data_IF_362793337540
#
_entry.id   IF_362793337540
#
_cell.length_a   1.000
_cell.length_b   1.000
_cell.length_c   1.000
_cell.angle_alpha   90.00
_cell.angle_beta   90.00
_cell.angle_gamma   90.00
#
_symmetry.space_group_name_H-M   'P 1'
#
loop_
_entity.id
_entity.type
_entity.pdbx_description
1 polymer ?
#
# COMPACT_ATOMS: atom_id res chain seq x y z
N UNK A 1 3.02 20.71 -13.45
CA UNK A 1 1.65 21.03 -13.43
C UNK A 1 1.51 20.87 -11.36
N UNK A 2 0.59 22.19 -11.80
CA UNK A 2 0.31 22.05 -10.34
C UNK A 2 -1.03 21.96 -9.98
N UNK A 3 -1.38 20.96 -9.27
CA UNK A 3 -2.19 20.42 -9.03
C UNK A 3 -3.04 21.51 -7.60
N UNK A 4 -4.62 22.28 -7.85
CA UNK A 4 -5.18 22.86 -6.79
C UNK A 4 -6.07 21.81 -5.78
N UNK A 5 -5.63 22.28 -4.32
CA UNK A 5 -6.14 21.18 -3.48
C UNK A 5 -7.57 21.33 -3.48
N UNK A 6 -8.41 20.42 -3.32
CA UNK A 6 -9.90 20.11 -2.83
C UNK A 6 -9.98 19.17 -2.29
N UNK A 7 -9.24 18.21 -1.75
CA UNK A 7 -9.43 17.04 -0.65
C UNK A 7 -9.37 17.19 0.67
N UNK A 8 -10.84 18.21 1.01
CA UNK A 8 -10.44 18.54 2.52
C UNK A 8 -10.81 16.90 3.27
N UNK A 9 -9.81 17.10 4.12
CA UNK A 9 -9.28 16.14 5.18
C UNK A 9 -10.51 15.99 6.32
N UNK A 10 -11.50 15.55 6.32
CA UNK A 10 -12.66 15.79 7.74
C UNK A 10 -12.33 14.15 8.13
N UNK A 11 -12.22 14.54 9.36
CA UNK A 11 -11.98 13.77 10.30
C UNK A 11 -13.77 12.69 10.68
N UNK A 12 -14.05 11.39 10.63
CA UNK A 12 -14.99 11.31 10.76
C UNK A 12 -15.42 10.17 9.89
N UNK A 13 -15.04 9.58 9.00
CA UNK A 13 -14.51 8.20 8.29
C UNK A 13 -16.18 7.45 7.72
N UNK A 14 -16.72 8.40 6.85
CA UNK A 14 -17.56 8.29 5.82
C UNK A 14 -17.40 9.74 4.45
N UNK A 15 -16.59 9.14 3.41
CA UNK A 15 -16.71 9.90 2.57
C UNK A 15 -17.60 9.72 1.43
N UNK A 16 -18.23 10.32 0.66
CA UNK A 16 -18.50 10.56 -1.14
C UNK A 16 -17.95 11.09 -1.80
N UNK A 17 -17.52 10.49 -2.82
CA UNK A 17 -16.51 10.63 -3.65
C UNK A 17 -16.71 10.43 -5.24
N UNK A 18 -16.64 11.22 -6.29
CA UNK A 18 -16.38 10.20 -7.58
C UNK A 18 -15.36 9.16 -7.71
N UNK A 19 -15.59 8.39 -7.79
CA UNK A 19 -13.85 6.54 -7.75
C UNK A 19 -13.75 6.99 -8.87
N UNK A 20 -13.86 8.12 -9.92
CA UNK A 20 -13.41 8.41 -11.07
C UNK A 20 -12.00 9.65 -10.79
N UNK A 21 -12.68 10.66 -9.80
CA UNK A 21 -11.32 11.33 -9.18
C UNK A 21 -10.68 10.93 -8.12
N UNK A 22 -10.99 9.88 -7.82
CA UNK A 22 -10.11 9.13 -6.56
C UNK A 22 -9.27 8.02 -7.23
N UNK A 23 -7.82 8.19 -7.71
CA UNK A 23 -6.94 7.31 -8.24
C UNK A 23 -6.89 6.56 -6.72
N UNK A 24 -7.49 5.47 -6.19
CA UNK A 24 -7.11 4.23 -5.19
C UNK A 24 -5.70 3.83 -5.42
N UNK A 25 -4.81 3.81 -4.46
CA UNK A 25 -3.11 3.99 -4.53
C UNK A 25 -3.42 2.17 -5.09
N UNK A 26 -2.33 1.91 -5.71
CA UNK A 26 -2.69 0.52 -5.76
C UNK A 26 -2.23 -0.42 -4.56
N UNK A 27 -2.88 -0.97 -4.48
CA UNK A 27 -2.56 -2.11 -3.00
C UNK A 27 -2.42 -3.13 -3.39
N UNK A 28 -1.90 -4.56 -2.28
CA UNK A 28 -2.22 -5.84 -2.82
C UNK A 28 -2.33 -6.45 -1.44
N UNK A 29 -2.76 -8.14 -2.19
CA UNK A 29 -3.11 -8.41 -1.10
C UNK A 29 -2.28 -9.92 -1.26
N UNK A 30 -1.25 -10.08 0.11
CA UNK A 30 -0.10 -10.87 0.30
C UNK A 30 -0.76 -11.81 0.92
N UNK A 31 -1.22 -13.42 0.80
CA UNK A 31 -0.68 -14.10 1.43
C UNK A 31 0.29 -14.86 2.22
N UNK A 32 -0.30 -15.18 3.33
CA UNK A 32 0.73 -15.02 4.60
C UNK A 32 0.42 -16.26 5.25
N UNK A 33 0.98 -17.82 4.76
CA UNK A 33 0.44 -18.93 5.38
C UNK A 33 -0.67 -19.19 5.74
N UNK A 34 -1.61 -20.69 6.02
CA UNK A 34 -2.15 -20.55 6.99
C UNK A 34 -4.05 -20.02 7.11
N UNK A 35 -4.19 -19.37 5.31
CA UNK A 35 -5.63 -18.73 5.37
C UNK A 35 -5.48 -17.09 6.03
N UNK A 36 -3.97 -17.05 6.34
CA UNK A 36 -3.96 -15.53 6.70
C UNK A 36 -3.52 -14.65 5.62
N UNK A 37 -4.00 -13.26 5.70
CA UNK A 37 -3.43 -12.50 4.42
C UNK A 37 -3.77 -11.09 5.15
N UNK A 38 -2.13 -10.17 4.65
CA UNK A 38 -2.01 -9.19 4.42
C UNK A 38 -2.57 -8.26 3.81
N UNK A 39 -3.28 -7.25 4.09
CA UNK A 39 -3.30 -6.24 3.09
C UNK A 39 -2.59 -5.09 3.14
N UNK A 40 -1.66 -4.68 2.20
CA UNK A 40 -0.47 -3.71 1.90
C UNK A 40 -1.02 -2.40 1.04
N UNK A 41 -0.88 -1.28 1.37
CA UNK A 41 -1.60 0.04 0.42
C UNK A 41 -0.30 0.87 1.19
N UNK A 42 0.24 1.73 -0.17
CA UNK A 42 1.07 3.23 -0.37
C UNK A 42 -0.02 3.75 1.34
N UNK A 43 1.10 4.30 2.08
CA UNK A 43 0.72 5.32 3.13
C UNK A 43 1.39 6.92 2.81
N UNK A 44 0.65 7.94 2.56
CA UNK A 44 1.47 9.38 2.07
C UNK A 44 2.17 9.45 3.11
N UNK A 45 1.94 9.68 4.44
CA UNK A 45 2.24 10.33 5.30
C UNK A 45 3.31 9.41 5.93
N UNK A 46 3.39 8.41 5.33
CA UNK A 46 5.12 7.22 6.07
C UNK A 46 6.16 7.27 4.86
N UNK A 47 5.75 8.28 3.54
CA UNK A 47 6.35 7.54 2.42
C UNK A 47 6.84 6.24 2.22
N UNK A 48 5.38 5.33 2.38
CA UNK A 48 5.68 3.83 2.88
C UNK A 48 4.40 3.37 2.61
N UNK A 49 4.53 2.15 2.67
CA UNK A 49 3.89 0.70 3.11
C UNK A 49 3.21 0.22 4.49
N UNK A 50 1.68 0.51 4.21
CA UNK A 50 1.24 0.06 5.89
C UNK A 50 0.62 -0.97 5.54
N UNK A 51 0.77 -2.32 6.48
CA UNK A 51 -0.15 -3.54 6.02
C UNK A 51 -0.92 -3.92 7.33
N UNK A 52 -1.60 -4.37 7.02
CA UNK A 52 -3.15 -4.66 7.93
C UNK A 52 -3.46 -6.21 7.64
N UNK A 53 -3.50 -6.86 8.99
CA UNK A 53 -3.92 -7.93 8.87
C UNK A 53 -5.36 -8.77 8.38
N UNK A 54 -5.74 -9.09 7.21
CA UNK A 54 -7.20 -9.73 7.07
C UNK A 54 -7.79 -10.98 7.86
N UNK A 55 -9.04 -10.68 8.33
CA UNK A 55 -10.20 -10.26 8.08
C UNK A 55 -10.23 -9.32 9.14
N UNK A 56 -8.80 -8.92 10.15
CA UNK A 56 -9.37 -8.32 11.37
C UNK A 56 -8.87 -6.86 11.13
N UNK A 57 -8.86 -6.45 9.95
CA UNK A 57 -7.68 -5.43 9.46
C UNK A 57 -7.10 -4.28 11.15
N UNK A 58 -6.63 -5.58 11.86
CA UNK A 58 -5.72 -5.28 12.89
C UNK A 58 -4.10 -4.34 12.17
N UNK A 59 -3.56 -3.40 12.27
CA UNK A 59 -2.39 -3.12 11.87
C UNK A 59 -0.89 -3.83 12.29
N UNK A 60 -0.24 -4.44 11.44
CA UNK A 60 0.52 -5.29 10.80
C UNK A 60 1.70 -4.83 11.22
N UNK A 61 2.08 -3.88 9.93
CA UNK A 61 3.20 -3.50 9.90
C UNK A 61 3.32 -2.00 9.35
N UNK A 62 4.40 -1.07 9.26
CA UNK A 62 4.72 0.22 8.43
C UNK A 62 5.98 -0.38 7.94
N UNK A 63 5.80 -0.27 6.69
CA UNK A 63 7.31 -0.15 6.03
C UNK A 63 7.41 0.77 5.33
N UNK A 64 8.52 2.36 6.39
CA UNK A 64 9.29 2.99 5.50
C UNK A 64 9.94 3.11 4.20
N UNK A 65 10.02 2.07 3.27
CA UNK A 65 11.09 2.37 2.49
C UNK A 65 11.44 4.12 1.72
N UNK A 66 10.98 4.76 1.75
CA UNK A 66 11.15 5.69 1.09
C UNK A 66 11.05 6.99 1.67
N UNK A 67 11.76 8.20 0.80
CA UNK A 67 11.45 9.29 1.19
C UNK A 67 10.76 10.44 0.09
N UNK A 68 9.81 9.57 -0.99
CA UNK A 68 8.82 10.50 -1.67
C UNK A 68 7.47 9.33 -1.40
N UNK A 69 6.55 9.69 -1.73
CA UNK A 69 5.63 9.21 -1.85
C UNK A 69 5.60 7.94 -2.89
N UNK A 70 4.68 6.44 -2.22
CA UNK A 70 4.83 5.44 -3.45
C UNK A 70 4.12 5.02 -4.50
N UNK A 71 4.48 5.24 -5.73
CA UNK A 71 3.68 5.25 -7.04
C UNK A 71 3.09 3.96 -7.28
N UNK A 72 3.69 2.66 -7.15
CA UNK A 72 3.36 1.27 -7.21
C UNK A 72 3.60 0.62 -5.98
N UNK A 73 2.91 -0.56 -6.01
CA UNK A 73 2.87 -1.27 -4.99
C UNK A 73 2.41 -2.88 -5.79
N UNK A 74 3.21 -3.72 -5.77
CA UNK A 74 2.78 -5.29 -6.33
C UNK A 74 3.32 -6.63 -5.85
N UNK A 75 2.53 -7.39 -5.05
CA UNK A 75 2.52 -8.77 -4.70
C UNK A 75 3.12 -9.41 -6.17
N UNK A 76 4.29 -10.22 -5.96
CA UNK A 76 4.45 -11.37 -7.01
C UNK A 76 4.62 -13.04 -6.28
N UNK A 77 4.58 -14.15 -6.40
CA UNK A 77 5.37 -15.33 -5.97
C UNK A 77 5.89 -15.86 -7.33
N UNK A 78 7.10 -16.17 -6.88
CA UNK A 78 7.77 -17.52 -8.27
C UNK A 78 7.52 -18.67 -8.00
N UNK A 79 8.08 -19.05 -9.34
CA UNK A 79 7.73 -20.37 -9.17
C UNK A 79 8.44 -21.88 -8.64
N UNK A 80 8.97 -20.74 -7.50
CA UNK A 80 10.11 -21.27 -6.90
C UNK A 80 9.37 -21.00 -5.25
N UNK A 81 8.27 -20.63 -5.05
CA UNK A 81 7.53 -20.53 -3.99
C UNK A 81 8.50 -18.80 -2.97
N UNK A 82 8.99 -18.30 -4.00
CA UNK A 82 9.68 -17.37 -3.47
C UNK A 82 8.89 -16.28 -3.38
N UNK A 83 8.41 -15.43 -1.84
CA UNK A 83 7.19 -13.99 -2.38
C UNK A 83 7.96 -12.73 -1.78
N UNK A 84 7.32 -11.34 -2.66
CA UNK A 84 8.10 -10.55 -3.19
C UNK A 84 6.80 -9.59 -3.02
N UNK A 85 7.37 -8.41 -2.01
CA UNK A 85 7.01 -7.59 -2.47
C UNK A 85 7.57 -6.42 -3.36
N UNK A 86 7.34 -5.95 -4.15
CA UNK A 86 7.65 -4.49 -4.66
C UNK A 86 7.14 -3.03 -4.44
N UNK A 87 7.55 -2.17 -4.01
CA UNK A 87 7.16 -0.63 -3.69
C UNK A 87 7.96 0.14 -4.86
N UNK A 88 7.45 0.69 -5.19
CA UNK A 88 8.50 1.96 -6.58
C UNK A 88 7.94 2.93 -5.73
N UNK A 89 8.74 4.22 -5.94
CA UNK A 89 8.74 5.45 -5.52
C UNK A 89 9.66 6.28 -6.69
N UNK A 90 9.51 7.25 -6.46
CA UNK A 90 10.44 8.17 -7.99
C UNK A 90 11.74 8.43 -7.93
N UNK A 91 12.60 7.77 -6.80
CA UNK A 91 13.33 7.52 -6.25
C UNK A 91 14.05 6.25 -6.43
N UNK A 92 13.23 5.40 -6.26
CA UNK A 92 13.85 3.93 -6.26
C UNK A 92 12.44 2.95 -6.39
N UNK A 93 13.04 1.58 -7.13
CA UNK A 93 12.28 -0.04 -6.29
C UNK A 93 13.13 -0.32 -5.52
N UNK A 94 12.20 -0.65 -4.35
CA UNK A 94 12.83 -1.54 -3.10
C UNK A 94 11.61 -2.60 -3.17
N UNK A 95 12.09 -4.01 -2.97
CA UNK A 95 11.74 -5.44 -2.78
C UNK A 95 11.73 -6.04 -1.33
N UNK A 96 10.79 -6.38 -1.21
CA UNK A 96 10.62 -6.96 0.44
C UNK A 96 10.81 -8.79 0.07
N UNK A 97 11.49 -9.41 0.57
CA UNK A 97 11.17 -11.02 0.71
C UNK A 97 10.15 -11.35 1.98
N UNK A 98 9.35 -11.93 1.82
CA UNK A 98 7.75 -12.38 2.50
C UNK A 98 8.36 -13.69 2.92
N UNK A 99 8.02 -14.15 4.65
CA UNK A 99 8.65 -15.26 5.13
C UNK A 99 7.77 -15.23 5.78
#
# INVERSE_FOLDING_TARGET
>A
MRRTSSTSFARDQICNGNVSELRMSKSAIIPCGSNQHLFAYPDESLYGVRTWQLPSFQRFADLSPHRQPVLDLRFAESSTGERYLGCLSAEKLQVFTIR
#
